data_IF_398283348723
#
_entry.id   IF_398283348723
#
_cell.length_a   1.000
_cell.length_b   1.000
_cell.length_c   1.000
_cell.angle_alpha   90.00
_cell.angle_beta   90.00
_cell.angle_gamma   90.00
#
_symmetry.space_group_name_H-M   'P 1'
#
loop_
_entity.id
_entity.type
_entity.pdbx_description
1 polymer ?
#
# COMPACT_ATOMS: atom_id res chain seq x y z
N UNK A 1 -14.78 -38.20 3.36
CA UNK A 1 -14.88 -39.69 2.69
C UNK A 1 -13.73 -39.45 1.38
N UNK A 2 -12.61 -38.78 2.06
CA UNK A 2 -11.80 -38.46 1.10
C UNK A 2 -10.40 -38.96 2.04
N UNK A 3 -10.42 -38.99 3.17
CA UNK A 3 -9.40 -40.05 4.11
C UNK A 3 -9.48 -41.19 4.24
N UNK A 4 -10.35 -41.88 3.96
CA UNK A 4 -10.66 -43.44 4.07
C UNK A 4 -9.46 -44.36 3.46
N UNK A 5 -8.95 -44.09 2.50
CA UNK A 5 -7.66 -44.67 2.28
C UNK A 5 -6.23 -44.46 2.29
N UNK A 6 -5.93 -44.99 4.03
CA UNK A 6 -4.55 -44.73 4.08
C UNK A 6 -3.68 -45.03 3.09
N UNK A 7 -3.27 -45.68 2.23
CA UNK A 7 -2.01 -45.63 1.03
C UNK A 7 -2.47 -44.28 -0.05
N UNK A 8 -3.28 -44.32 -0.45
CA UNK A 8 -3.81 -43.18 -1.04
C UNK A 8 -3.05 -41.89 -0.12
N UNK A 9 -3.25 -41.48 0.78
CA UNK A 9 -3.19 -40.47 1.97
C UNK A 9 -1.53 -40.65 1.89
N UNK A 10 -0.48 -41.63 2.30
CA UNK A 10 0.56 -41.79 2.05
C UNK A 10 1.20 -41.46 0.83
N UNK A 11 0.43 -41.74 -0.60
CA UNK A 11 1.30 -41.90 -1.76
C UNK A 11 1.20 -40.24 -2.02
N UNK A 12 0.18 -39.64 -1.39
CA UNK A 12 -0.08 -37.81 -1.30
C UNK A 12 1.34 -37.35 -0.75
N UNK A 13 1.33 -37.37 0.46
CA UNK A 13 2.09 -36.82 1.17
C UNK A 13 3.45 -37.04 1.08
N UNK A 14 3.92 -38.39 0.41
CA UNK A 14 5.45 -38.11 -0.23
C UNK A 14 5.25 -37.83 -1.49
N UNK A 15 4.36 -37.90 -2.54
CA UNK A 15 4.59 -36.71 -3.60
C UNK A 15 4.64 -35.62 -3.50
N UNK A 16 3.87 -35.29 -2.44
CA UNK A 16 4.31 -33.49 -1.88
C UNK A 16 5.51 -33.08 -1.18
N UNK A 17 6.15 -33.99 -0.54
CA UNK A 17 7.47 -34.02 0.06
C UNK A 17 8.38 -34.21 -0.75
N UNK A 18 8.18 -34.62 -2.07
CA UNK A 18 9.05 -34.83 -3.13
C UNK A 18 9.25 -33.80 -4.16
N UNK A 19 7.87 -32.86 -4.24
CA UNK A 19 7.60 -31.81 -4.96
C UNK A 19 8.04 -30.83 -3.86
N UNK A 20 8.00 -30.69 -2.46
CA UNK A 20 8.89 -29.63 -1.54
C UNK A 20 10.21 -29.76 -1.73
N UNK A 21 10.89 -30.81 -1.79
CA UNK A 21 12.17 -30.99 -1.67
C UNK A 21 12.92 -30.56 -3.13
N UNK A 22 12.45 -30.58 -4.10
CA UNK A 22 13.06 -30.10 -5.59
C UNK A 22 12.45 -28.78 -5.35
N UNK A 23 12.14 -27.82 -4.64
CA UNK A 23 12.13 -25.97 -4.72
C UNK A 23 13.30 -25.81 -3.81
N UNK A 24 13.66 -26.75 -2.92
CA UNK A 24 14.49 -26.32 -1.76
C UNK A 24 15.99 -25.38 -3.01
N UNK A 25 16.45 -24.65 -2.48
CA UNK A 25 17.69 -24.14 -3.21
C UNK A 25 19.18 -24.60 -2.79
N UNK A 26 19.91 -24.45 -2.89
CA UNK A 26 21.48 -24.89 -2.93
C UNK A 26 21.63 -24.43 -1.41
N UNK A 27 21.22 -23.45 -0.76
CA UNK A 27 21.28 -22.42 0.33
C UNK A 27 20.49 -22.96 1.22
N UNK A 28 19.77 -24.22 0.80
CA UNK A 28 18.55 -24.71 2.03
C UNK A 28 17.01 -23.81 2.52
N UNK A 29 16.90 -22.50 1.06
CA UNK A 29 15.75 -21.77 1.39
C UNK A 29 14.34 -22.03 0.07
N UNK A 30 13.32 -22.07 -0.08
CA UNK A 30 12.67 -22.01 -0.81
C UNK A 30 11.61 -20.90 -1.34
N UNK A 31 11.64 -20.89 -2.50
CA UNK A 31 11.26 -19.91 -2.92
C UNK A 31 9.07 -20.12 -3.66
N UNK A 32 8.39 -19.41 -3.17
CA UNK A 32 7.24 -20.09 -4.45
C UNK A 32 6.78 -18.87 -4.70
N UNK A 33 6.19 -19.07 -5.61
CA UNK A 33 5.31 -17.80 -6.26
C UNK A 33 3.86 -17.65 -5.67
N UNK A 34 3.35 -16.20 -5.14
CA UNK A 34 2.29 -16.03 -4.62
C UNK A 34 1.58 -15.46 -5.39
N UNK A 35 0.54 -15.82 -5.67
CA UNK A 35 -0.60 -14.98 -6.76
C UNK A 35 -1.48 -13.99 -5.79
N UNK A 36 -0.92 -12.65 -5.84
CA UNK A 36 -1.25 -11.39 -4.58
C UNK A 36 -2.98 -11.38 -5.59
N UNK A 37 -3.26 -10.17 -4.56
CA UNK A 37 -4.77 -9.25 -5.31
C UNK A 37 -4.20 -8.48 -6.29
N UNK A 38 -4.91 -7.62 -6.91
CA UNK A 38 -4.68 -6.47 -7.73
C UNK A 38 -3.20 -5.22 -6.99
N UNK A 39 -3.63 -5.00 -5.59
CA UNK A 39 -2.95 -3.63 -4.86
C UNK A 39 -1.85 -3.75 -5.87
N UNK A 40 -0.77 -4.78 -5.41
CA UNK A 40 0.35 -4.87 -5.67
C UNK A 40 0.91 -4.61 -7.26
N UNK A 41 0.62 -5.17 -7.94
CA UNK A 41 0.95 -4.46 -9.83
C UNK A 41 0.16 -3.42 -9.99
N UNK A 42 -1.02 -3.20 -9.41
CA UNK A 42 -1.26 -1.13 -9.45
C UNK A 42 -0.84 -0.18 -8.39
N UNK A 43 0.03 -0.61 -7.64
CA UNK A 43 0.94 0.07 -7.22
C UNK A 43 2.14 0.11 -7.26
N UNK A 44 2.43 -0.84 -8.38
CA UNK A 44 4.18 -0.96 -9.17
C UNK A 44 3.79 0.45 -10.60
N UNK A 45 2.74 0.49 -10.92
CA UNK A 45 2.31 1.07 -12.28
C UNK A 45 2.13 2.51 -11.22
N UNK A 46 1.91 2.48 -10.26
CA UNK A 46 1.97 3.91 -9.54
C UNK A 46 2.84 4.50 -9.18
N UNK A 47 4.09 3.74 -8.82
CA UNK A 47 5.43 3.85 -7.89
C UNK A 47 6.18 4.62 -9.57
N UNK A 48 6.18 3.68 -10.63
CA UNK A 48 7.17 3.88 -11.69
C UNK A 48 6.29 5.54 -12.09
N UNK A 49 5.11 6.17 -11.93
CA UNK A 49 4.23 7.29 -12.40
C UNK A 49 4.92 8.44 -11.22
N UNK A 50 4.80 7.90 -9.98
CA UNK A 50 5.24 8.41 -9.03
C UNK A 50 6.84 9.08 -8.74
N UNK A 51 7.80 8.52 -9.41
CA UNK A 51 9.13 8.69 -9.46
C UNK A 51 9.41 8.77 -10.90
N UNK A 52 8.37 8.76 -11.91
CA UNK A 52 8.45 9.42 -13.54
C UNK A 52 9.52 8.58 -13.86
N UNK A 53 9.93 7.86 -13.87
CA UNK A 53 10.94 6.36 -14.31
C UNK A 53 9.60 5.05 -15.14
N UNK A 54 9.68 5.12 -16.09
CA UNK A 54 8.60 4.48 -16.14
C UNK A 54 9.03 3.12 -17.67
N UNK A 55 9.05 1.94 -17.02
CA UNK A 55 9.50 0.80 -18.01
C UNK A 55 7.68 0.54 -18.97
N UNK A 56 8.27 1.05 -19.85
CA UNK A 56 6.65 0.70 -20.54
C UNK A 56 6.15 -0.70 -21.25
N UNK A 57 7.28 -1.19 -21.16
CA UNK A 57 6.87 -2.80 -21.32
C UNK A 57 6.62 -3.77 -20.00
N UNK A 58 7.08 -3.46 -19.28
CA UNK A 58 6.85 -3.86 -17.70
C UNK A 58 5.17 -3.33 -17.28
N UNK A 59 5.32 -2.21 -17.62
CA UNK A 59 3.69 -1.19 -17.66
C UNK A 59 2.43 -2.01 -18.49
N UNK A 60 3.06 -2.07 -19.69
CA UNK A 60 2.26 -2.68 -20.63
C UNK A 60 1.09 -4.63 -20.06
N UNK A 61 2.54 -4.78 -19.58
CA UNK A 61 2.04 -6.43 -18.58
C UNK A 61 1.62 -6.26 -17.80
N UNK A 62 1.52 -5.61 -16.94
CA UNK A 62 0.59 -5.13 -15.13
C UNK A 62 -0.43 -4.73 -16.25
N UNK A 63 -0.66 -3.78 -17.08
CA UNK A 63 -1.79 -3.45 -16.80
C UNK A 63 -2.70 -4.67 -18.12
N UNK A 64 -2.39 -5.41 -18.64
CA UNK A 64 -3.39 -6.53 -19.62
C UNK A 64 -3.67 -7.57 -18.57
N UNK A 65 -2.78 -7.24 -17.29
CA UNK A 65 -3.10 -8.52 -16.04
C UNK A 65 -4.43 -8.09 -15.10
N UNK A 66 -4.09 -6.46 -15.05
CA UNK A 66 -5.08 -6.01 -13.85
C UNK A 66 -6.52 -6.31 -14.84
N UNK A 67 -6.49 -5.62 -16.11
CA UNK A 67 -7.65 -5.89 -17.08
C UNK A 67 -8.34 -7.10 -17.39
N UNK A 68 -7.47 -8.19 -17.19
CA UNK A 68 -7.71 -9.80 -17.03
C UNK A 68 -8.02 -10.43 -15.90
N UNK A 69 -7.91 -9.52 -14.78
CA UNK A 69 -8.47 -10.30 -13.28
C UNK A 69 -9.69 -9.44 -12.97
N UNK A 70 -10.21 -7.76 -13.31
CA UNK A 70 -11.29 -7.71 -13.21
C UNK A 70 -12.53 -8.65 -12.70
N UNK A 71 -12.80 -8.13 -12.26
CA UNK A 71 -14.33 -9.22 -11.89
C UNK A 71 -15.66 -8.59 -13.02
N UNK A 72 -16.25 -9.64 -12.62
CA UNK A 72 -18.44 -9.68 -13.69
C UNK A 72 -18.66 -8.15 -13.34
N UNK A 73 -18.75 -7.68 -11.82
CA UNK A 73 -19.01 -6.76 -11.49
C UNK A 73 -18.33 -5.39 -11.95
N UNK A 74 -17.04 -5.79 -12.14
CA UNK A 74 -15.73 -4.26 -12.19
C UNK A 74 -15.59 -3.94 -11.71
N UNK A 75 -14.99 -4.63 -10.25
CA UNK A 75 -14.11 -4.07 -9.78
C UNK A 75 -12.96 -5.49 -9.17
N UNK A 76 -11.74 -5.11 -8.31
CA UNK A 76 -11.27 -6.34 -7.69
C UNK A 76 -11.32 -6.82 -6.46
N UNK A 77 -11.52 -7.73 -6.20
CA UNK A 77 -11.38 -8.24 -4.98
C UNK A 77 -10.20 -8.56 -4.27
N UNK A 78 -10.34 -8.75 -3.13
CA UNK A 78 -8.55 -8.78 -2.52
C UNK A 78 -8.67 -10.04 -2.10
N UNK A 79 -9.25 -11.36 -2.72
CA UNK A 79 -9.03 -13.09 -2.82
C UNK A 79 -9.87 -13.38 -3.63
N UNK A 80 -9.82 -14.67 -4.23
CA UNK A 80 -10.44 -15.12 -5.02
C UNK A 80 -12.03 -15.44 -4.66
N UNK A 81 -12.92 -14.99 -6.08
CA UNK A 81 -14.19 -14.88 -5.68
C UNK A 81 -14.60 -13.99 -4.63
N UNK A 82 -13.82 -13.26 -4.01
CA UNK A 82 -14.30 -12.38 -2.95
C UNK A 82 -15.37 -11.48 -3.78
N UNK A 83 -15.92 -10.29 -3.47
CA UNK A 83 -16.66 -9.09 -3.22
C UNK A 83 -15.64 -7.92 -3.87
N UNK A 84 -15.76 -7.05 -4.94
CA UNK A 84 -15.05 -5.97 -5.12
C UNK A 84 -14.55 -4.91 -3.95
N UNK A 85 -13.54 -5.05 -3.78
CA UNK A 85 -12.79 -3.93 -2.44
C UNK A 85 -13.05 -2.56 -3.03
N UNK A 86 -13.31 -1.72 -2.67
CA UNK A 86 -12.70 0.03 -2.82
C UNK A 86 -11.64 0.45 -3.36
N UNK A 87 -10.39 -0.28 -2.02
CA UNK A 87 -9.37 0.63 -1.90
C UNK A 87 -8.38 -0.01 -3.42
N UNK A 88 -8.91 -1.59 -3.54
CA UNK A 88 -8.23 -2.37 -4.68
C UNK A 88 -8.68 -1.84 -6.04
N UNK A 89 -9.94 -1.58 -6.02
CA UNK A 89 -10.78 -1.05 -7.34
C UNK A 89 -10.13 0.68 -7.71
N UNK A 90 -9.95 1.35 -6.44
CA UNK A 90 -9.47 2.67 -6.59
C UNK A 90 -8.05 2.89 -7.41
N UNK A 91 -7.08 1.63 -6.73
CA UNK A 91 -5.71 1.57 -7.11
C UNK A 91 -5.69 1.51 -8.81
N UNK A 92 -6.55 -0.12 -9.02
CA UNK A 92 -6.74 -0.62 -10.24
C UNK A 92 -6.83 0.62 -11.35
N UNK A 93 -8.12 1.40 -10.94
CA UNK A 93 -8.39 2.24 -11.77
C UNK A 93 -7.68 3.02 -12.29
N UNK A 94 -6.92 3.73 -11.47
CA UNK A 94 -6.30 4.74 -11.37
C UNK A 94 -4.74 4.41 -12.05
N UNK A 95 -4.35 3.19 -11.97
CA UNK A 95 -2.66 2.83 -12.59
C UNK A 95 -3.00 2.42 -14.20
N UNK A 96 -4.48 2.01 -14.18
CA UNK A 96 -5.04 1.73 -15.60
C UNK A 96 -5.25 2.99 -16.41
N UNK A 97 -6.04 4.11 -15.76
CA UNK A 97 -5.63 5.51 -16.34
C UNK A 97 -4.33 5.88 -16.41
N UNK A 98 -3.60 5.75 -15.61
CA UNK A 98 -2.08 6.42 -15.68
C UNK A 98 -1.38 5.70 -17.16
N UNK A 99 -1.53 4.47 -17.10
CA UNK A 99 -1.26 3.19 -18.39
C UNK A 99 -1.86 3.61 -19.61
N UNK A 100 -2.86 4.73 -19.39
CA UNK A 100 -3.07 4.85 -21.31
C UNK A 100 -4.79 3.76 -21.33
N UNK A 101 -5.20 3.48 -20.35
CA UNK A 101 -6.70 2.90 -20.60
C UNK A 101 -7.35 3.95 -20.70
N UNK A 102 -8.51 3.49 -21.85
CA UNK A 102 -9.20 4.97 -22.43
C UNK A 102 -10.24 4.95 -20.97
N UNK A 103 -11.09 6.13 -20.79
CA UNK A 103 -12.10 6.43 -19.39
C UNK A 103 -12.91 6.15 -19.36
N UNK A 104 -13.28 5.80 -21.05
CA UNK A 104 -14.64 5.66 -21.45
C UNK A 104 -15.04 4.02 -21.52
N UNK A 105 -13.95 3.01 -21.88
CA UNK A 105 -13.73 1.74 -22.09
C UNK A 105 -14.95 1.33 -20.97
N UNK A 106 -15.57 -0.21 -21.86
CA UNK A 106 -16.62 -0.99 -20.39
C UNK A 106 -15.85 -0.94 -19.03
N UNK A 107 -14.54 -1.17 -19.55
CA UNK A 107 -13.94 -1.81 -17.93
C UNK A 107 -13.32 -0.73 -16.69
N UNK A 108 -13.28 0.52 -17.55
CA UNK A 108 -13.12 1.79 -16.81
C UNK A 108 -14.30 2.20 -16.33
N UNK A 109 -15.31 2.12 -16.90
CA UNK A 109 -17.08 2.96 -16.40
C UNK A 109 -17.18 1.79 -15.68
N UNK A 110 -17.34 0.53 -15.49
CA UNK A 110 -18.13 -0.28 -14.35
C UNK A 110 -17.10 -0.31 -12.81
N UNK A 111 -15.92 0.05 -13.38
CA UNK A 111 -14.99 0.11 -12.02
C UNK A 111 -15.57 1.50 -11.17
N UNK A 112 -15.33 2.66 -12.29
CA UNK A 112 -15.88 3.52 -11.99
C UNK A 112 -17.34 3.78 -10.88
N UNK A 113 -18.91 3.26 -11.48
CA UNK A 113 -19.74 2.67 -10.94
C UNK A 113 -19.37 2.51 -9.79
N UNK A 114 -18.95 0.77 -9.75
CA UNK A 114 -18.50 0.47 -8.24
C UNK A 114 -17.80 1.74 -7.29
N UNK A 115 -16.91 2.23 -7.85
CA UNK A 115 -15.84 3.11 -6.44
C UNK A 115 -17.34 4.03 -6.38
N UNK A 116 -18.09 5.08 -7.02
CA UNK A 116 -19.02 5.73 -6.54
C UNK A 116 -19.88 5.05 -5.86
N UNK A 117 -20.45 4.17 -6.37
CA UNK A 117 -21.43 3.07 -5.36
C UNK A 117 -21.20 2.88 -4.59
N UNK A 118 -19.63 2.70 -3.63
CA UNK A 118 -19.12 2.09 -2.49
C UNK A 118 -18.82 4.00 -1.61
N UNK A 119 -19.15 4.67 -2.05
CA UNK A 119 -19.02 6.15 -1.70
C UNK A 119 -17.95 7.43 -1.80
N UNK A 120 -17.38 6.35 -3.12
CA UNK A 120 -16.09 7.15 -3.24
C UNK A 120 -14.83 7.11 -3.24
N UNK A 121 -13.73 7.65 -3.87
CA UNK A 121 -12.36 7.17 -3.91
C UNK A 121 -11.93 7.84 -2.26
N UNK A 122 -12.71 8.30 -1.85
CA UNK A 122 -12.39 9.50 -0.92
C UNK A 122 -12.32 8.40 0.66
N UNK A 123 -13.54 7.76 0.39
CA UNK A 123 -13.43 6.49 1.46
C UNK A 123 -12.48 5.30 1.40
N UNK A 124 -11.70 5.15 0.72
CA UNK A 124 -10.50 4.45 0.60
C UNK A 124 -10.27 4.26 1.97
N UNK A 125 -9.37 3.02 1.75
CA UNK A 125 -8.21 2.99 3.66
C UNK A 125 -7.40 3.86 3.30
N UNK A 126 -6.61 3.82 4.64
CA UNK A 126 -5.41 4.89 5.21
C UNK A 126 -4.43 5.26 3.94
N UNK A 127 -4.32 3.95 3.56
CA UNK A 127 -2.90 3.56 2.43
C UNK A 127 -3.03 3.61 1.15
N UNK A 128 -4.06 3.69 0.46
CA UNK A 128 -4.91 3.95 -0.63
C UNK A 128 -5.19 5.31 -0.56
N UNK A 129 -5.62 5.96 0.50
CA UNK A 129 -5.77 7.54 0.64
C UNK A 129 -4.41 8.39 0.31
N UNK A 130 -3.15 7.96 1.62
CA UNK A 130 -1.53 8.40 1.06
C UNK A 130 -1.44 8.48 0.01
N UNK A 131 -1.16 7.25 -0.93
CA UNK A 131 -1.29 7.48 -2.10
C UNK A 131 -1.64 8.59 -3.07
N UNK A 132 -3.15 8.67 -2.59
CA UNK A 132 -4.06 9.71 -3.59
C UNK A 132 -3.28 11.08 -3.03
N UNK A 133 -2.75 10.87 -2.12
CA UNK A 133 -2.23 12.49 -1.42
C UNK A 133 -0.97 12.62 -2.10
N UNK A 134 -0.09 11.94 -2.55
CA UNK A 134 1.42 11.40 -2.85
C UNK A 134 0.72 12.43 -4.45
N UNK A 135 -0.26 11.61 -5.17
CA UNK A 135 -0.51 11.92 -6.21
C UNK A 135 -1.35 13.43 -6.50
N UNK A 136 -1.30 14.31 -5.47
CA UNK A 136 -2.59 15.49 -5.41
C UNK A 136 -3.78 15.38 -5.73
N UNK A 137 -4.53 14.08 -5.35
CA UNK A 137 -6.28 14.10 -5.67
C UNK A 137 -6.50 14.34 -4.34
N UNK A 138 -5.88 14.27 -3.31
CA UNK A 138 -6.41 14.92 -2.21
C UNK A 138 -5.53 15.67 -1.06
N UNK A 139 -5.75 16.27 -0.31
CA UNK A 139 -4.97 16.72 0.87
C UNK A 139 -4.07 16.07 1.50
N UNK A 140 -3.11 16.47 2.21
CA UNK A 140 -2.67 16.16 3.14
C UNK A 140 -2.89 15.69 4.20
N UNK A 141 -4.09 17.05 4.43
CA UNK A 141 -4.42 17.69 6.13
C UNK A 141 -5.31 16.14 6.14
N UNK A 142 -6.34 15.87 5.22
CA UNK A 142 -6.81 14.53 5.35
C UNK A 142 -6.48 12.95 5.59
N UNK A 143 -5.25 13.09 5.83
CA UNK A 143 -4.04 12.02 6.08
C UNK A 143 -4.13 11.91 7.91
N UNK A 144 -3.82 10.64 8.30
CA UNK A 144 -3.76 10.74 9.85
C UNK A 144 -2.43 11.26 10.37
N UNK A 145 -2.54 11.69 11.29
CA UNK A 145 -0.80 12.13 11.60
C UNK A 145 0.20 11.31 12.00
N UNK A 146 0.99 10.66 11.78
CA UNK A 146 1.99 10.33 12.47
C UNK A 146 3.08 11.02 12.43
N UNK A 147 3.92 11.66 13.45
CA UNK A 147 4.89 12.17 13.90
C UNK A 147 6.40 11.76 13.39
N UNK A 148 7.01 12.20 12.65
CA UNK A 148 8.65 11.79 13.01
C UNK A 148 8.95 11.60 13.73
N UNK A 149 8.28 12.03 14.79
CA UNK A 149 9.48 11.70 16.81
C UNK A 149 8.87 10.57 17.23
N UNK A 150 8.01 9.60 16.58
CA UNK A 150 8.06 8.28 16.95
C UNK A 150 9.18 7.29 17.30
N UNK A 151 9.82 7.76 16.20
CA UNK A 151 11.74 7.36 16.73
C UNK A 151 12.08 7.59 17.56
N UNK A 152 11.93 8.57 18.20
CA UNK A 152 12.74 8.97 19.28
C UNK A 152 11.76 8.57 20.67
N UNK A 153 10.47 8.17 20.79
CA UNK A 153 9.50 7.47 21.83
C UNK A 153 10.44 6.59 22.86
N UNK A 154 10.20 6.97 23.89
CA UNK A 154 10.69 6.00 25.09
C UNK A 154 10.04 4.52 25.17
N UNK A 155 10.72 3.52 25.82
CA UNK A 155 10.22 2.21 25.75
C UNK A 155 8.58 1.57 26.50
N UNK A 156 9.04 2.91 27.43
CA UNK A 156 7.72 2.84 28.39
C UNK A 156 6.43 3.17 27.80
N UNK A 157 6.61 4.34 26.53
CA UNK A 157 5.40 5.23 26.35
C UNK A 157 4.34 4.16 25.45
N UNK A 158 2.87 3.86 24.96
CA UNK A 158 2.37 2.79 24.52
C UNK A 158 2.24 2.98 23.08
N UNK A 159 2.67 3.65 22.50
CA UNK A 159 3.05 4.16 21.38
C UNK A 159 4.60 3.56 20.59
N UNK A 160 5.33 3.41 21.13
CA UNK A 160 6.54 3.21 20.70
C UNK A 160 6.86 1.73 19.93
N UNK A 161 7.46 2.21 18.56
CA UNK A 161 7.87 1.43 17.77
C UNK A 161 8.56 0.02 17.99
N UNK A 162 9.42 0.20 19.13
CA UNK A 162 9.99 -1.63 19.49
C UNK A 162 8.09 -2.38 20.14
N UNK A 163 7.70 -2.26 20.35
CA UNK A 163 6.37 -2.94 20.88
C UNK A 163 5.40 -3.61 19.64
N UNK A 164 5.92 -2.86 18.51
CA UNK A 164 5.47 -3.24 17.12
C UNK A 164 6.40 -4.44 16.75
N UNK A 165 5.39 -5.51 16.08
CA UNK A 165 6.49 -6.11 15.16
C UNK A 165 7.66 -5.98 14.03
N UNK A 166 8.32 -6.58 14.28
CA UNK A 166 9.31 -6.68 13.25
C UNK A 166 9.16 -6.24 11.64
N UNK A 167 8.09 -6.98 11.12
CA UNK A 167 6.88 -6.56 9.71
C UNK A 167 6.53 -5.40 9.72
N UNK A 168 5.58 -5.58 10.49
CA UNK A 168 5.44 -3.69 10.80
C UNK A 168 6.38 -2.69 10.77
N UNK A 169 6.94 -2.55 11.27
CA UNK A 169 8.04 -1.68 11.45
C UNK A 169 8.72 -1.48 9.95
N UNK A 170 8.95 -2.79 9.09
CA UNK A 170 9.54 -2.38 7.79
C UNK A 170 8.34 -1.72 6.96
N UNK A 171 7.54 -1.29 7.22
CA UNK A 171 6.30 -0.60 6.19
C UNK A 171 6.29 0.27 6.76
N UNK A 172 6.42 0.37 8.20
CA UNK A 172 6.24 2.09 8.86
C UNK A 172 7.03 2.88 9.00
N UNK A 173 8.19 2.89 9.17
CA UNK A 173 9.77 3.41 9.13
C UNK A 173 9.63 4.14 7.91
N UNK A 174 10.02 3.64 6.74
CA UNK A 174 9.83 4.31 5.72
C UNK A 174 8.66 5.04 5.63
N UNK A 175 7.12 4.92 5.71
CA UNK A 175 5.73 5.73 5.86
C UNK A 175 6.20 7.33 6.32
N UNK A 176 6.67 7.04 7.77
CA UNK A 176 6.99 8.54 8.56
C UNK A 176 7.65 9.03 7.63
N UNK A 177 9.08 8.62 6.91
CA UNK A 177 9.43 9.33 6.15
C UNK A 177 8.71 10.26 5.44
N UNK A 178 7.90 9.86 4.51
CA UNK A 178 6.73 9.94 3.33
C UNK A 178 6.01 10.71 3.77
N UNK A 179 5.41 10.30 5.11
CA UNK A 179 4.00 11.68 5.68
C UNK A 179 4.91 12.42 6.38
N UNK A 180 6.62 12.52 6.35
CA UNK A 180 7.05 13.91 7.00
C UNK A 180 7.51 14.78 5.68
N UNK A 181 7.73 14.16 4.96
CA UNK A 181 7.90 14.63 3.63
C UNK A 181 6.75 15.31 2.86
N UNK A 182 6.10 14.83 2.70
CA UNK A 182 4.51 14.73 1.83
C UNK A 182 4.83 15.21 0.61
N UNK A 183 5.69 14.27 -0.50
CA UNK A 183 5.83 14.06 -1.19
C UNK A 183 4.84 14.55 -2.59
N UNK A 184 4.96 14.93 -3.53
CA UNK A 184 3.92 14.90 -4.51
C UNK A 184 4.61 14.31 -6.17
N UNK A 185 3.97 13.50 -6.46
CA UNK A 185 4.64 12.36 -7.48
C UNK A 185 4.77 13.45 -8.45
N UNK A 186 5.67 13.07 -9.57
CA UNK A 186 6.24 13.64 -11.00
C UNK A 186 5.37 13.05 -12.33
N UNK A 187 4.44 12.42 -11.90
CA UNK A 187 3.37 12.26 -12.91
C UNK A 187 3.20 12.06 -14.29
N UNK A 188 4.24 11.83 -15.24
CA UNK A 188 4.43 12.57 -16.54
C UNK A 188 3.16 12.98 -17.03
N UNK A 189 2.09 12.30 -16.76
CA UNK A 189 0.67 12.39 -18.19
C UNK A 189 -0.09 13.39 -17.58
N UNK A 190 0.36 13.87 -16.46
CA UNK A 190 -0.65 14.81 -15.87
C UNK A 190 -2.02 14.13 -15.56
N UNK A 191 -2.25 12.95 -15.68
CA UNK A 191 -3.73 12.10 -15.09
C UNK A 191 -3.91 12.35 -14.15
N UNK A 192 -4.82 12.32 -13.53
CA UNK A 192 -5.99 12.37 -12.45
C UNK A 192 -7.39 11.86 -12.38
N UNK A 193 -7.78 11.68 -11.43
CA UNK A 193 -9.01 10.19 -10.53
C UNK A 193 -10.51 11.22 -10.31
N UNK A 194 -10.03 12.77 -10.77
CA UNK A 194 -11.02 13.69 -10.25
C UNK A 194 -12.60 12.94 -10.36
N UNK A 195 -12.99 12.39 -10.99
CA UNK A 195 -14.04 11.77 -11.27
C UNK A 195 -14.72 10.77 -10.57
N UNK A 196 -13.55 10.27 -9.79
CA UNK A 196 -13.81 9.20 -8.51
C UNK A 196 -14.58 9.42 -7.87
N UNK A 197 -14.70 11.04 -7.08
CA UNK A 197 -14.79 11.42 -5.93
C UNK A 197 -15.92 12.06 -5.89
N UNK A 198 -17.22 11.85 -4.66
CA UNK A 198 -18.07 12.64 -4.38
C UNK A 198 -18.40 14.19 -3.51
N UNK A 199 -17.02 13.61 -2.92
CA UNK A 199 -16.86 14.71 -1.85
C UNK A 199 -15.45 15.22 -1.88
N UNK A 200 -14.97 15.94 -3.54
CA UNK A 200 -13.50 16.15 -3.23
C UNK A 200 -12.76 16.90 -1.89
N UNK A 201 -13.46 18.27 -1.82
CA UNK A 201 -13.40 19.30 -1.21
C UNK A 201 -13.87 19.23 -0.04
N UNK A 202 -13.60 17.99 0.32
CA UNK A 202 -14.48 17.23 1.98
C UNK A 202 -12.72 17.35 2.53
N UNK A 203 -12.03 18.42 3.53
CA UNK A 203 -11.17 17.97 4.61
C UNK A 203 -11.45 17.17 5.55
N UNK A 204 -12.54 16.90 5.79
CA UNK A 204 -12.68 15.57 6.89
C UNK A 204 -11.83 14.53 6.42
N UNK A 205 -12.02 13.99 7.20
CA UNK A 205 -11.04 12.83 7.44
C UNK A 205 -12.17 11.78 7.43
N UNK A 206 -12.41 11.06 6.92
CA UNK A 206 -13.31 9.94 6.47
C UNK A 206 -13.03 8.16 7.12
N UNK A 207 -12.99 8.70 8.75
CA UNK A 207 -12.84 7.28 9.42
C UNK A 207 -14.34 7.34 9.80
N UNK A 208 -14.32 5.94 9.83
CA UNK A 208 -15.81 5.39 10.13
C UNK A 208 -15.54 5.37 12.15
N UNK A 209 -16.67 6.41 12.44
CA UNK A 209 -16.42 6.50 14.30
C UNK A 209 -17.59 4.88 14.43
N UNK A 210 -17.18 4.05 13.85
CA UNK A 210 -17.62 2.42 14.39
C UNK A 210 -17.63 2.23 15.93
N UNK A 211 -16.32 3.01 16.30
CA UNK A 211 -16.08 1.88 17.64
C UNK A 211 -15.29 3.26 18.42
N UNK A 212 -14.99 3.18 20.35
CA UNK A 212 -15.06 3.95 21.05
C UNK A 212 -13.48 4.14 20.28
N UNK A 213 -12.92 2.90 20.37
CA UNK A 213 -11.42 3.46 19.74
C UNK A 213 -11.13 4.16 18.93
N UNK A 214 -11.79 4.17 17.82
CA UNK A 214 -11.68 5.19 16.35
C UNK A 214 -12.04 6.34 16.85
N UNK A 215 -12.85 6.59 18.12
CA UNK A 215 -13.11 8.28 18.47
C UNK A 215 -12.46 8.81 19.22
N UNK A 216 -11.51 8.20 20.19
CA UNK A 216 -10.11 8.05 21.18
C UNK A 216 -8.86 8.76 19.77
N UNK A 217 -9.00 7.83 18.89
CA UNK A 217 -7.89 7.62 17.67
C UNK A 217 -8.27 9.20 16.70
N UNK A 218 -9.25 9.68 16.73
CA UNK A 218 -9.70 10.82 15.94
C UNK A 218 -9.43 12.01 16.76
N UNK A 219 -9.61 11.86 17.81
CA UNK A 219 -9.10 12.87 19.28
C UNK A 219 -7.59 13.27 19.21
N UNK A 220 -7.03 12.05 19.39
CA UNK A 220 -5.56 11.89 19.19
C UNK A 220 -5.00 12.58 18.05
N UNK A 221 -5.40 12.16 17.07
CA UNK A 221 -4.83 13.06 15.41
C UNK A 221 -5.25 14.70 15.48
N UNK A 222 -6.38 14.97 16.10
CA UNK A 222 -6.53 16.52 16.11
C UNK A 222 -5.77 16.94 17.26
N UNK A 223 -5.61 16.28 18.48
CA UNK A 223 -4.63 17.17 19.09
C UNK A 223 -3.04 16.94 18.55
N UNK A 224 -2.13 16.09 17.63
CA UNK A 224 -1.39 15.95 16.88
C UNK A 224 -1.39 16.93 15.85
N UNK A 225 -2.21 16.76 14.86
CA UNK A 225 -2.60 18.30 14.12
C UNK A 225 -1.95 19.40 14.62
N UNK A 226 -2.43 19.73 15.83
CA UNK A 226 -2.65 20.99 15.98
C UNK A 226 -0.60 21.45 16.81
N UNK A 227 -0.37 20.41 17.74
CA UNK A 227 0.72 20.31 18.02
C UNK A 227 2.20 19.96 17.18
N UNK A 228 2.32 19.26 16.14
CA UNK A 228 3.20 18.67 15.48
C UNK A 228 4.13 20.13 14.82
N UNK A 229 3.42 21.26 14.97
CA UNK A 229 3.83 22.82 14.48
C UNK A 229 4.91 23.24 15.40
N UNK A 230 4.26 22.75 17.08
CA UNK A 230 5.39 23.35 17.58
C UNK A 230 6.43 22.15 18.28
N UNK A 231 6.26 21.41 17.22
CA UNK A 231 8.18 20.89 17.55
C UNK A 231 8.92 21.28 17.06
N UNK A 232 10.16 21.60 18.00
CA UNK A 232 11.82 21.88 17.27
C UNK A 232 11.91 21.27 15.60
N UNK A 233 12.38 22.19 14.55
CA UNK A 233 12.78 21.34 13.72
C UNK A 233 14.07 20.94 13.49
N UNK A 234 14.89 21.31 14.43
CA UNK A 234 16.09 20.45 14.96
C UNK A 234 15.82 18.66 15.37
N UNK A 235 14.92 18.60 15.86
CA UNK A 235 14.54 17.19 16.38
C UNK A 235 13.57 16.28 15.59
N UNK A 236 12.87 17.35 14.08
CA UNK A 236 12.30 16.07 13.32
C UNK A 236 13.31 16.01 12.34
N UNK A 237 14.48 16.56 12.04
CA UNK A 237 15.47 16.41 10.88
C UNK A 237 16.46 15.94 11.77
N UNK A 238 16.73 15.56 13.20
CA UNK A 238 17.27 13.77 14.19
C UNK A 238 16.15 12.93 13.63
N UNK A 239 14.92 12.79 14.05
CA UNK A 239 14.57 11.93 13.73
C UNK A 239 14.43 11.33 12.24
N UNK A 240 14.34 12.32 11.52
CA UNK A 240 14.40 12.03 10.48
C UNK A 240 15.34 11.29 9.58
N UNK A 241 16.93 11.55 10.35
CA UNK A 241 17.61 11.11 9.72
C UNK A 241 18.13 9.44 10.69
N UNK A 242 17.30 9.42 12.01
CA UNK A 242 17.23 7.97 12.32
C UNK A 242 16.28 7.21 11.25
N UNK A 243 15.55 7.51 10.94
CA UNK A 243 14.52 7.17 10.03
C UNK A 243 14.88 6.41 8.71
N UNK A 244 15.43 6.76 8.39
CA UNK A 244 16.50 6.48 6.96
C UNK A 244 18.41 5.83 7.64
N UNK A 245 18.75 6.22 8.74
CA UNK A 245 19.91 5.09 8.89
C UNK A 245 18.85 3.73 9.43
N UNK A 246 17.81 3.70 10.00
CA UNK A 246 16.80 2.85 10.64
C UNK A 246 16.55 1.45 8.78
N UNK A 247 16.18 2.28 7.99
CA UNK A 247 15.91 1.57 6.63
C UNK A 247 17.47 1.10 5.93
N UNK A 248 17.91 2.00 5.42
CA UNK A 248 19.61 1.60 5.27
C UNK A 248 20.64 0.54 5.75
N UNK A 249 20.34 0.71 7.26
CA UNK A 249 21.09 -1.00 8.21
C UNK A 249 20.23 -2.11 7.62
N UNK A 250 18.80 -1.86 7.21
CA UNK A 250 18.12 -3.17 6.90
C UNK A 250 17.95 -3.55 5.58
N UNK A 251 18.32 -3.29 4.60
CA UNK A 251 18.35 -3.32 3.14
C UNK A 251 19.10 -4.64 3.12
N UNK A 252 18.18 -5.70 2.60
CA UNK A 252 19.07 -7.21 2.40
C UNK A 252 19.30 -7.04 0.67
N UNK A 253 20.18 -6.21 0.21
CA UNK A 253 20.54 -7.11 -1.12
C UNK A 253 19.21 -7.57 -2.18
N UNK A 254 18.87 -8.37 -2.28
CA UNK A 254 17.84 -8.88 -3.81
C UNK A 254 16.33 -9.07 -3.65
N UNK A 255 16.26 -9.10 -1.79
CA UNK A 255 15.16 -9.43 -1.03
C UNK A 255 14.58 -7.69 -0.30
N UNK A 256 15.41 -6.64 -0.52
CA UNK A 256 15.10 -5.48 -0.24
C UNK A 256 15.09 -5.19 1.26
N UNK A 257 13.27 -5.07 1.84
CA UNK A 257 13.11 -4.47 2.90
C UNK A 257 12.31 -5.65 3.32
N UNK A 258 12.63 -6.39 4.19
CA UNK A 258 11.47 -6.99 4.90
C UNK A 258 10.87 -8.25 3.80
N UNK A 259 11.95 -8.31 2.50
CA UNK A 259 11.12 -9.50 1.81
C UNK A 259 9.35 -8.77 1.13
N UNK A 260 8.83 -8.23 1.24
CA UNK A 260 7.56 -7.39 1.32
C UNK A 260 7.35 -6.17 0.47
N UNK A 261 6.15 -6.53 -0.47
CA UNK A 261 5.92 -5.02 -1.70
C UNK A 261 6.25 -3.85 -0.80
N UNK A 262 5.26 -3.77 0.10
CA UNK A 262 4.68 -2.79 0.45
C UNK A 262 6.03 -1.80 1.08
N UNK A 263 6.76 -2.98 1.79
CA UNK A 263 7.90 -1.93 2.34
C UNK A 263 9.11 -1.45 1.39
N UNK A 264 9.30 -2.62 0.34
CA UNK A 264 10.13 -2.01 -0.71
C UNK A 264 9.92 -1.22 -1.15
N UNK A 265 8.38 -0.91 -1.85
CA UNK A 265 8.16 0.37 -2.25
C UNK A 265 8.39 1.77 -1.32
N UNK A 266 7.62 1.50 -0.61
CA UNK A 266 8.03 2.40 0.63
C UNK A 266 9.36 3.08 1.23
N UNK A 267 10.27 2.14 1.35
CA UNK A 267 11.35 2.50 0.95
C UNK A 267 12.36 2.89 0.16
N UNK A 268 11.70 2.38 -0.75
CA UNK A 268 12.40 2.67 -2.54
C UNK A 268 12.24 4.68 -2.60
N UNK A 269 10.58 4.61 -2.30
CA UNK A 269 10.22 6.19 -2.57
C UNK A 269 10.84 7.05 -0.94
N UNK A 270 11.00 6.73 -0.13
CA UNK A 270 11.54 7.27 0.84
C UNK A 270 12.81 7.63 0.72
N UNK A 271 13.52 7.06 0.12
CA UNK A 271 15.42 7.19 -0.29
C UNK A 271 15.30 8.16 -1.41
N UNK A 272 14.47 8.18 -2.02
CA UNK A 272 14.21 8.66 -3.44
C UNK A 272 14.09 10.23 -3.17
N UNK A 273 13.95 10.37 -2.23
CA UNK A 273 13.55 11.84 -1.19
C UNK A 273 14.59 12.53 -0.35
N UNK A 274 15.56 11.87 -0.58
CA UNK A 274 16.55 12.37 0.02
C UNK A 274 17.66 13.17 -0.31
#
# INVERSE_FOLDING_TARGET
>A
MIFEDKNLLSDIVSESKKNISKKIKNDGHSVYELEADVTIPAEYILMMHFLGDIDVKTEEKIRNYILKIQNEEGGWPLFFNGESNLSATVKAYFALKLSGVDENSKNMLKAKEIIIKKGGAERSNVFTRILLAMFGEISWKTIPTMPIEIMILPRWFPFNLQKISYWSRTVLVPLLIILHKRPIANNPTGKNISELFIERNSEKMFIENKSFLSRVFNLIDKILKKVEVYFPKKNKEYCLNLAYGWVCKRLNSKDGLGAIFPAMVNAYIALSLD
#
